data_IF_255518210739
#
_entry.id   IF_255518210739
#
_cell.length_a   1.000
_cell.length_b   1.000
_cell.length_c   1.000
_cell.angle_alpha   90.00
_cell.angle_beta   90.00
_cell.angle_gamma   90.00
#
_symmetry.space_group_name_H-M   'P 1'
#
loop_
_entity.id
_entity.type
_entity.pdbx_description
1 polymer ?
#
# COMPACT_ATOMS: atom_id res chain seq x y z
N UNK A 1 -12.13 -11.39 -14.05
CA UNK A 1 -11.19 -10.03 -13.73
C UNK A 1 -9.60 -10.47 -12.97
N UNK A 2 -8.37 -10.19 -13.40
CA UNK A 2 -7.25 -10.64 -12.85
C UNK A 2 -6.83 -10.21 -11.26
N UNK A 3 -6.94 -11.14 -10.76
CA UNK A 3 -6.56 -10.60 -9.13
C UNK A 3 -5.03 -10.18 -8.95
N UNK A 4 -5.07 -8.57 -8.48
CA UNK A 4 -3.82 -7.99 -8.15
C UNK A 4 -3.06 -8.22 -6.93
N UNK A 5 -2.11 -8.39 -6.85
CA UNK A 5 -1.37 -8.21 -5.89
C UNK A 5 -1.10 -7.11 -4.80
N UNK A 6 -1.71 -7.51 -3.96
CA UNK A 6 -2.07 -6.02 -2.82
C UNK A 6 -0.41 -6.18 -2.76
N UNK A 7 0.42 -5.30 -3.03
CA UNK A 7 1.70 -5.10 -2.25
C UNK A 7 2.30 -4.38 -0.77
N UNK A 8 0.96 -4.34 0.02
CA UNK A 8 1.06 -4.57 1.21
C UNK A 8 0.82 -5.38 2.18
N UNK A 9 0.69 -6.59 1.74
CA UNK A 9 0.99 -8.29 2.01
C UNK A 9 1.95 -8.40 1.88
N UNK A 10 3.44 -7.96 1.55
CA UNK A 10 4.13 -8.62 1.22
C UNK A 10 5.82 -7.77 2.11
N UNK A 11 6.11 -8.86 3.23
CA UNK A 11 7.49 -8.07 3.37
C UNK A 11 8.50 -7.56 2.46
N UNK A 12 9.53 -7.03 2.98
CA UNK A 12 10.60 -6.75 1.96
C UNK A 12 11.13 -7.49 1.35
N UNK A 13 11.56 -8.72 1.68
CA UNK A 13 11.80 -10.13 0.92
C UNK A 13 11.16 -10.47 0.08
N UNK A 14 9.43 -10.74 0.11
CA UNK A 14 8.62 -10.89 -0.78
C UNK A 14 8.64 -9.90 -1.46
N UNK A 15 9.01 -8.81 -1.47
CA UNK A 15 8.54 -7.73 -2.46
C UNK A 15 9.64 -7.58 -3.27
N UNK A 16 10.76 -7.79 -2.79
CA UNK A 16 12.35 -7.99 -3.65
C UNK A 16 12.41 -9.05 -4.73
N UNK A 17 11.17 -10.13 -3.99
CA UNK A 17 10.94 -11.34 -5.01
C UNK A 17 9.87 -11.13 -5.96
N UNK A 18 9.18 -10.36 -5.92
CA UNK A 18 7.82 -10.17 -7.11
C UNK A 18 8.60 -9.38 -8.11
N UNK A 19 9.86 -8.15 -7.30
CA UNK A 19 10.21 -7.43 -8.57
C UNK A 19 11.16 -8.45 -9.23
N UNK A 20 12.27 -9.01 -8.59
CA UNK A 20 12.92 -10.19 -9.44
C UNK A 20 12.33 -10.69 -10.58
N UNK A 21 10.82 -11.77 -10.14
CA UNK A 21 10.16 -12.64 -11.09
C UNK A 21 9.95 -11.43 -12.04
N UNK A 22 9.57 -10.47 -12.28
CA UNK A 22 9.17 -8.75 -13.74
C UNK A 22 10.68 -8.83 -14.09
N UNK A 23 11.87 -9.20 -13.96
CA UNK A 23 13.23 -8.91 -14.40
C UNK A 23 13.50 -7.37 -13.73
N UNK A 24 12.90 -6.79 -12.64
CA UNK A 24 13.36 -6.01 -12.26
C UNK A 24 14.63 -5.72 -11.23
N UNK A 25 15.49 -4.84 -11.06
CA UNK A 25 16.61 -5.00 -9.98
C UNK A 25 15.64 -4.69 -8.61
N UNK A 26 16.50 -5.19 -7.22
CA UNK A 26 16.30 -5.36 -6.08
C UNK A 26 15.93 -3.60 -5.53
N UNK A 27 16.79 -3.10 -6.33
CA UNK A 27 16.56 -1.50 -5.64
C UNK A 27 15.43 -0.98 -5.84
N UNK A 28 14.59 -1.82 -6.99
CA UNK A 28 13.00 -1.03 -7.79
C UNK A 28 12.00 -1.37 -6.14
N UNK A 29 12.03 -2.90 -5.83
CA UNK A 29 11.83 -2.85 -4.18
C UNK A 29 11.51 -1.96 -3.68
N UNK A 30 13.02 -1.67 -3.09
CA UNK A 30 13.70 -0.53 -2.12
C UNK A 30 13.01 0.74 -2.27
N UNK A 31 12.79 1.32 -3.44
CA UNK A 31 11.97 2.57 -3.98
C UNK A 31 10.36 2.49 -3.34
N UNK A 32 9.66 1.55 -3.88
CA UNK A 32 7.97 1.41 -3.71
C UNK A 32 7.91 1.36 -2.61
N UNK A 33 8.83 0.26 -1.29
CA UNK A 33 8.44 0.41 -0.58
C UNK A 33 8.88 1.66 0.97
N UNK A 34 9.59 2.56 0.24
CA UNK A 34 9.77 4.22 0.82
C UNK A 34 8.63 4.81 0.15
N UNK A 35 7.87 4.56 -0.95
CA UNK A 35 6.57 5.62 -1.42
C UNK A 35 5.56 5.02 -0.79
N UNK A 36 5.39 4.13 -0.52
CA UNK A 36 4.22 3.40 0.49
C UNK A 36 4.74 3.93 1.96
N UNK A 37 5.31 3.24 2.79
CA UNK A 37 5.61 3.70 4.35
C UNK A 37 5.50 4.36 4.75
N UNK A 38 6.98 5.42 3.39
CA UNK A 38 7.22 6.55 4.02
C UNK A 38 6.89 7.70 3.89
N UNK A 39 6.70 7.79 2.55
CA UNK A 39 5.67 8.66 1.88
C UNK A 39 4.20 8.83 1.94
N UNK A 40 3.55 7.63 2.09
CA UNK A 40 1.92 7.09 2.22
C UNK A 40 1.51 7.46 0.58
N UNK A 41 1.89 7.05 -0.01
CA UNK A 41 1.68 6.68 -1.54
C UNK A 41 1.29 5.58 -1.80
N UNK A 42 -0.30 5.40 -2.30
CA UNK A 42 -0.80 4.46 -3.30
C UNK A 42 -0.74 4.20 -4.62
N UNK A 43 -1.06 5.58 -5.45
CA UNK A 43 -0.91 5.71 -6.44
C UNK A 43 0.32 5.41 -7.31
N UNK A 44 0.73 4.46 -8.31
CA UNK A 44 1.90 4.53 -8.71
C UNK A 44 2.10 5.14 -9.70
N UNK A 45 1.31 6.13 -10.01
CA UNK A 45 1.08 7.48 -11.00
C UNK A 45 2.28 8.80 -10.21
N UNK A 46 2.17 8.52 -9.10
CA UNK A 46 2.99 9.90 -7.76
C UNK A 46 4.05 9.11 -7.82
N UNK A 47 4.70 8.25 -8.27
CA UNK A 47 6.07 7.41 -7.53
C UNK A 47 7.19 7.52 -8.82
N UNK A 48 7.23 9.18 -9.00
CA UNK A 48 8.27 9.83 -9.84
C UNK A 48 9.54 9.09 -10.50
N UNK A 49 10.35 8.21 -9.50
CA UNK A 49 11.81 7.79 -9.78
C UNK A 49 11.53 6.70 -10.13
N UNK A 50 10.19 5.64 -10.36
CA UNK A 50 9.98 5.01 -11.47
C UNK A 50 10.09 5.42 -12.83
N UNK A 51 10.31 4.60 -13.74
CA UNK A 51 9.92 4.34 -15.19
C UNK A 51 8.51 4.34 -15.56
N UNK A 52 8.11 5.31 -16.77
CA UNK A 52 6.82 5.35 -17.40
C UNK A 52 6.09 3.32 -17.37
N UNK A 53 7.18 2.82 -17.85
CA UNK A 53 6.77 1.16 -18.40
C UNK A 53 7.05 0.54 -17.34
N UNK A 54 7.92 1.07 -16.10
CA UNK A 54 7.96 0.11 -14.79
C UNK A 54 6.14 0.29 -13.98
N UNK A 55 5.74 2.13 -14.26
CA UNK A 55 4.48 2.19 -13.34
C UNK A 55 3.16 1.33 -14.15
N UNK A 56 3.22 1.63 -15.38
CA UNK A 56 1.96 1.09 -16.44
C UNK A 56 2.07 -0.72 -16.09
N UNK A 57 2.98 -1.08 -15.82
CA UNK A 57 3.34 -2.61 -15.60
C UNK A 57 2.34 -2.45 -14.21
N UNK A 58 2.94 -2.34 -13.26
CA UNK A 58 2.85 -2.09 -11.90
C UNK A 58 1.14 -2.03 -11.33
N UNK A 59 0.63 -0.82 -12.20
CA UNK A 59 -0.79 -0.59 -12.68
C UNK A 59 -1.63 -1.97 -13.04
N UNK A 60 -1.12 -3.04 -13.93
CA UNK A 60 -2.09 -3.92 -14.38
C UNK A 60 -2.13 -5.01 -13.46
N UNK A 61 -0.64 -5.62 -12.96
CA UNK A 61 -0.39 -6.47 -11.78
C UNK A 61 -0.17 -6.40 -9.90
N UNK A 62 -0.75 -5.13 -10.12
CA UNK A 62 -0.32 -5.10 -8.42
C UNK A 62 -1.04 -3.80 -8.22
N UNK A 63 -1.38 -3.41 -6.92
CA UNK A 63 -2.09 -2.85 -6.41
C UNK A 63 -1.67 -2.25 -4.96
N UNK A 64 -1.27 -0.69 -4.19
CA UNK A 64 -1.20 -0.48 -2.64
C UNK A 64 -2.60 -0.38 -2.38
N UNK A 65 -2.79 -1.32 -1.62
CA UNK A 65 -4.66 -0.91 -0.78
C UNK A 65 -4.59 -1.04 0.46
N UNK A 66 -5.16 0.16 0.83
CA UNK A 66 -5.17 -0.09 2.56
C UNK A 66 -6.66 -0.56 2.82
N UNK A 67 -6.95 -0.65 4.05
CA UNK A 67 -8.26 -0.70 4.52
C UNK A 67 -8.97 0.19 4.57
N UNK A 68 -10.82 0.08 4.08
CA UNK A 68 -11.43 1.45 3.88
C UNK A 68 -11.84 1.93 5.46
N UNK A 69 -11.34 2.75 5.39
CA UNK A 69 -12.02 3.58 6.72
C UNK A 69 -14.07 3.79 7.03
N UNK A 70 -14.56 3.16 7.39
CA UNK A 70 -15.91 3.27 7.30
C UNK A 70 -16.85 3.82 8.39
N UNK A 71 -16.01 4.26 9.45
CA UNK A 71 -16.26 4.98 10.11
C UNK A 71 -14.63 5.75 11.08
N UNK A 72 -14.78 6.90 11.73
CA UNK A 72 -14.34 8.20 11.70
C UNK A 72 -14.72 8.94 12.87
N UNK A 73 -14.06 8.93 14.36
CA UNK A 73 -14.68 9.41 15.41
C UNK A 73 -13.38 10.41 16.20
N UNK A 74 -13.32 11.67 16.35
CA UNK A 74 -12.66 13.00 16.62
C UNK A 74 -12.57 13.56 18.22
N UNK A 75 -11.95 12.82 19.05
CA UNK A 75 -12.11 13.76 20.41
C UNK A 75 -11.73 15.24 20.66
N UNK A 76 -12.04 15.74 21.65
CA UNK A 76 -11.67 17.01 21.91
C UNK A 76 -9.95 16.77 22.35
N UNK A 77 -9.82 16.16 22.79
CA UNK A 77 -8.19 15.52 23.53
C UNK A 77 -7.38 15.35 21.91
N UNK A 78 -7.90 15.26 21.15
CA UNK A 78 -6.44 15.05 19.88
C UNK A 78 -6.58 13.41 19.64
N UNK A 79 -7.41 12.52 20.58
CA UNK A 79 -7.57 11.11 20.36
C UNK A 79 -8.27 10.90 18.70
N UNK A 80 -7.86 10.03 17.78
CA UNK A 80 -8.70 9.45 16.92
C UNK A 80 -9.28 8.04 16.83
N UNK A 81 -10.44 7.59 16.52
CA UNK A 81 -10.94 6.66 16.27
C UNK A 81 -11.16 6.04 15.08
N UNK A 82 -10.58 5.21 14.33
CA UNK A 82 -11.20 4.52 13.12
C UNK A 82 -11.77 3.29 13.26
N UNK A 83 -12.84 2.89 12.77
CA UNK A 83 -13.06 1.34 12.23
C UNK A 83 -12.61 1.44 10.59
N UNK A 84 -11.96 -0.08 10.51
CA UNK A 84 -11.61 -0.04 9.09
C UNK A 84 -12.18 -1.59 8.42
N UNK A 85 -12.25 -1.39 6.99
CA UNK A 85 -13.40 -2.55 6.79
C UNK A 85 -12.37 -3.36 6.03
N UNK A 86 -11.89 -4.71 6.43
CA UNK A 86 -10.76 -5.63 5.99
C UNK A 86 -11.57 -6.60 4.67
N UNK A 87 -12.08 -7.07 4.55
CA UNK A 87 -12.79 -7.88 3.72
C UNK A 87 -14.52 -8.04 3.05
N UNK A 88 -14.74 -6.63 3.39
CA UNK A 88 -16.54 -6.62 3.35
C UNK A 88 -17.31 -6.91 4.16
N UNK A 89 -16.76 -8.36 5.64
CA UNK A 89 -17.40 -8.49 6.79
C UNK A 89 -17.34 -7.62 7.83
N UNK A 90 -15.67 -8.27 7.75
CA UNK A 90 -14.70 -8.08 9.10
C UNK A 90 -14.49 -6.51 8.96
N UNK A 91 -14.82 -6.05 11.02
CA UNK A 91 -13.84 -4.59 11.06
C UNK A 91 -13.39 -4.80 12.12
N UNK A 92 -11.89 -3.96 12.13
CA UNK A 92 -11.04 -3.45 13.02
C UNK A 92 -11.06 -2.44 13.62
N UNK A 93 -10.56 -1.99 15.08
CA UNK A 93 -10.56 -0.68 15.64
C UNK A 93 -9.20 0.02 15.52
N UNK A 94 -8.84 1.68 15.57
CA UNK A 94 -7.11 1.28 14.75
C UNK A 94 -7.43 3.02 15.69
N UNK A 95 -6.86 3.01 17.09
CA UNK A 95 -6.81 4.39 17.76
C UNK A 95 -5.41 5.30 17.68
N UNK A 96 -5.84 6.05 17.48
CA UNK A 96 -4.59 6.89 17.45
C UNK A 96 -4.48 8.05 18.56
N UNK A 97 -3.68 7.82 19.60
CA UNK A 97 -3.25 9.00 20.95
C UNK A 97 -2.23 9.59 20.67
N UNK A 98 -2.14 11.39 20.10
CA UNK A 98 -1.31 12.26 20.38
C UNK A 98 -0.38 12.29 21.58
#
# INVERSE_FOLDING_TARGET
>A
MTVKQNLLNLDRVGLEAFFADMGEKPFRATQVLKWMHQMGVSDFDEMTNLSKALRTRLTEVAEVRVPEIVFEQKSDDGTYKWVLELDGQNRIETVFIP
#
